data_IF_505249048296
#
_entry.id   IF_505249048296
#
_cell.length_a   1.000
_cell.length_b   1.000
_cell.length_c   1.000
_cell.angle_alpha   90.00
_cell.angle_beta   90.00
_cell.angle_gamma   90.00
#
_symmetry.space_group_name_H-M   'P 1'
#
loop_
_entity.id
_entity.type
_entity.pdbx_description
1 polymer ?
#
# COMPACT_ATOMS: atom_id res chain seq x y z
N UNK A 1 -16.85 12.49 -2.61
CA UNK A 1 -16.73 11.29 -3.43
C UNK A 1 -15.55 10.83 -2.07
N UNK A 2 -15.96 9.72 -1.11
CA UNK A 2 -15.49 9.35 -0.20
C UNK A 2 -14.53 8.08 -0.48
N UNK A 3 -13.32 8.96 -0.14
CA UNK A 3 -12.01 8.00 -0.57
C UNK A 3 -11.90 6.74 0.73
N UNK A 4 -11.75 5.80 -0.14
CA UNK A 4 -11.83 4.28 0.32
C UNK A 4 -10.52 3.50 0.46
N UNK A 5 -10.25 3.23 1.52
CA UNK A 5 -9.00 3.42 2.41
C UNK A 5 -9.25 1.09 1.81
N UNK A 6 -8.41 0.60 1.15
CA UNK A 6 -7.96 -0.56 0.78
C UNK A 6 -6.52 -1.18 1.51
N UNK A 7 -6.99 -1.96 2.53
CA UNK A 7 -5.65 -2.38 3.44
C UNK A 7 -5.24 -3.95 1.87
N UNK A 8 -3.57 -3.58 2.06
CA UNK A 8 -3.59 -4.64 1.17
C UNK A 8 -2.07 -5.37 2.03
N UNK A 9 -2.03 -7.08 1.55
CA UNK A 9 -1.03 -7.33 2.91
C UNK A 9 0.72 -7.54 2.69
N UNK A 10 1.79 -7.57 3.22
CA UNK A 10 3.03 -7.63 2.55
C UNK A 10 3.66 -8.62 1.43
N UNK A 11 2.60 -9.78 1.41
CA UNK A 11 2.86 -10.48 -0.01
C UNK A 11 2.11 -9.97 -1.16
N UNK A 12 0.87 -9.27 -1.12
CA UNK A 12 0.03 -8.84 -2.25
C UNK A 12 1.42 -7.65 -3.02
N UNK A 13 1.60 -6.55 -1.85
CA UNK A 13 2.86 -5.74 -2.46
C UNK A 13 4.07 -6.36 -3.25
N UNK A 14 4.64 -7.41 -2.55
CA UNK A 14 5.37 -8.40 -3.24
C UNK A 14 5.40 -8.71 -4.58
N UNK A 15 4.01 -9.54 -4.56
CA UNK A 15 3.80 -10.04 -5.94
C UNK A 15 3.66 -8.80 -6.63
N UNK A 16 3.14 -7.86 -6.41
CA UNK A 16 2.58 -7.05 -7.37
C UNK A 16 3.96 -6.50 -8.10
N UNK A 17 4.57 -6.17 -7.40
CA UNK A 17 6.27 -5.80 -7.38
C UNK A 17 7.00 -6.59 -8.52
N UNK A 18 6.97 -8.17 -8.03
CA UNK A 18 7.53 -9.44 -9.17
C UNK A 18 7.11 -9.55 -10.39
N UNK A 19 5.49 -8.50 -10.41
CA UNK A 19 4.81 -8.79 -12.03
C UNK A 19 4.91 -7.72 -12.25
N UNK A 20 5.30 -6.09 -11.65
CA UNK A 20 6.02 -5.27 -12.43
C UNK A 20 7.49 -5.56 -13.04
N UNK A 21 8.15 -6.54 -12.33
CA UNK A 21 9.71 -6.54 -12.99
C UNK A 21 9.56 -7.55 -14.35
N UNK A 22 8.55 -8.62 -14.14
CA UNK A 22 8.19 -9.30 -14.93
C UNK A 22 7.58 -9.10 -16.40
N UNK A 23 7.26 -7.84 -16.10
CA UNK A 23 6.50 -7.16 -17.32
C UNK A 23 7.41 -6.18 -17.76
N UNK A 24 8.21 -5.90 -17.55
CA UNK A 24 9.31 -5.30 -17.60
C UNK A 24 9.41 -3.72 -17.25
N UNK A 25 8.06 -3.24 -16.34
CA UNK A 25 7.74 -1.90 -16.48
C UNK A 25 6.54 -1.20 -15.94
N UNK A 26 6.15 -0.56 -14.68
CA UNK A 26 5.11 -0.27 -14.56
C UNK A 26 3.73 0.34 -15.96
N UNK A 27 4.48 0.45 -16.89
CA UNK A 27 3.29 0.88 -18.07
C UNK A 27 2.45 -0.35 -18.52
N UNK A 28 2.96 -1.51 -18.14
CA UNK A 28 3.11 -2.55 -18.99
C UNK A 28 1.80 -3.40 -17.96
N UNK A 29 1.38 -2.41 -16.98
CA UNK A 29 0.33 -3.50 -15.73
C UNK A 29 -0.55 -2.41 -15.54
N UNK A 30 -2.08 -3.18 -15.24
CA UNK A 30 -3.15 -2.26 -14.68
C UNK A 30 -2.80 -1.48 -13.91
N UNK A 31 -3.56 0.11 -13.74
CA UNK A 31 -2.85 0.81 -12.38
C UNK A 31 -3.18 0.62 -11.04
N UNK A 32 -3.70 -0.45 -11.25
CA UNK A 32 -4.44 -0.81 -9.49
C UNK A 32 -3.14 -1.58 -8.63
N UNK A 33 -2.42 -2.50 -10.00
CA UNK A 33 -0.95 -3.14 -9.53
C UNK A 33 0.26 -2.21 -9.04
N UNK A 34 0.16 -0.99 -9.87
CA UNK A 34 1.15 -0.32 -9.65
C UNK A 34 0.79 0.97 -7.82
N UNK A 35 -0.52 0.94 -7.71
CA UNK A 35 -0.94 1.38 -6.22
C UNK A 35 -0.78 0.26 -5.39
N UNK A 36 -1.24 -0.67 -5.34
CA UNK A 36 -0.73 -2.18 -4.25
C UNK A 36 1.23 -2.18 -4.26
N UNK A 37 1.48 -1.98 -5.05
CA UNK A 37 3.27 -1.99 -5.31
C UNK A 37 3.75 -0.96 -4.39
N UNK A 38 3.23 0.42 -4.34
CA UNK A 38 3.39 1.42 -4.36
C UNK A 38 2.89 1.91 -2.58
N UNK A 39 1.86 0.49 -2.25
CA UNK A 39 1.11 0.71 -0.62
C UNK A 39 1.87 1.09 0.03
N UNK A 40 1.57 2.06 1.03
CA UNK A 40 2.16 2.55 2.01
C UNK A 40 2.00 2.36 3.29
N UNK A 41 2.37 1.95 4.42
CA UNK A 41 1.93 1.62 5.98
C UNK A 41 1.71 2.59 6.76
N UNK A 42 0.63 2.64 6.85
CA UNK A 42 0.17 3.66 7.86
C UNK A 42 0.38 4.03 9.04
N UNK A 43 1.08 5.07 9.12
CA UNK A 43 2.24 5.43 10.36
C UNK A 43 0.60 5.11 11.82
N UNK A 44 1.07 4.39 12.90
CA UNK A 44 -0.34 4.01 13.58
C UNK A 44 0.07 5.57 14.60
N UNK A 45 -1.44 5.57 14.70
CA UNK A 45 -2.02 7.11 15.23
C UNK A 45 -1.24 6.14 16.89
N UNK A 46 -0.25 7.08 17.47
CA UNK A 46 -0.19 7.12 18.78
C UNK A 46 -1.07 7.93 19.41
N UNK A 47 -2.08 7.40 19.90
CA UNK A 47 -2.89 7.99 20.94
C UNK A 47 -1.86 8.14 22.28
N UNK A 48 -1.10 9.00 21.93
CA UNK A 48 -0.90 9.98 23.50
C UNK A 48 -1.66 10.33 24.68
N UNK A 49 -2.62 9.33 24.94
CA UNK A 49 -3.66 10.00 25.61
C UNK A 49 -2.38 10.54 27.34
N UNK A 50 -2.89 11.72 27.47
CA UNK A 50 -2.43 12.60 28.70
C UNK A 50 -2.76 11.81 29.69
N UNK A 51 -1.49 11.13 30.21
CA UNK A 51 -1.59 10.56 31.79
C UNK A 51 -2.02 11.95 32.60
N UNK A 52 -3.11 12.13 33.00
CA UNK A 52 -3.21 12.88 34.08
C UNK A 52 -3.03 12.62 35.50
N UNK A 53 -2.24 13.47 36.26
CA UNK A 53 -1.56 13.34 37.60
C UNK A 53 -2.75 12.59 38.57
#
# INVERSE_FOLDING_TARGET
>A
MSQRIVKVTRDQIESAKALIRLRGGEDKVDPDIVLIANARRRPRPTNTEPLTP
#
